data_IF_532464878438
#
_entry.id   IF_532464878438
#
_cell.length_a   1.000
_cell.length_b   1.000
_cell.length_c   1.000
_cell.angle_alpha   90.00
_cell.angle_beta   90.00
_cell.angle_gamma   90.00
#
_symmetry.space_group_name_H-M   'P 1'
#
loop_
_entity.id
_entity.type
_entity.pdbx_description
1 polymer ?
#
# COMPACT_ATOMS: atom_id res chain seq x y z
N UNK A 1 5.37 13.94 23.26
CA UNK A 1 5.41 12.72 22.42
C UNK A 1 6.65 11.70 22.01
N UNK A 2 7.16 11.38 22.49
CA UNK A 2 8.49 10.24 21.96
C UNK A 2 8.04 8.98 20.98
N UNK A 3 8.73 8.68 19.92
CA UNK A 3 9.11 7.97 19.33
C UNK A 3 8.95 6.42 19.98
N UNK A 4 8.67 5.51 19.71
CA UNK A 4 8.68 3.89 20.73
C UNK A 4 8.51 3.01 19.60
N UNK A 5 8.74 3.05 18.34
CA UNK A 5 8.58 2.24 17.14
C UNK A 5 9.75 1.12 17.45
N UNK A 6 10.83 1.05 18.46
CA UNK A 6 11.73 0.37 18.41
C UNK A 6 11.04 -0.40 19.78
N UNK A 7 10.70 0.10 20.45
CA UNK A 7 10.35 -0.15 21.96
C UNK A 7 9.15 -1.61 21.60
N UNK A 8 8.05 -1.53 20.80
CA UNK A 8 6.99 -2.03 20.34
C UNK A 8 7.52 -3.27 19.06
N UNK A 9 8.29 -3.17 18.33
CA UNK A 9 9.05 -4.19 17.57
C UNK A 9 8.91 -3.69 15.96
N UNK A 10 8.69 -2.33 15.62
CA UNK A 10 8.25 -2.34 14.37
C UNK A 10 9.39 -1.67 13.89
N UNK A 11 10.41 -1.93 14.10
CA UNK A 11 11.37 -1.01 13.74
C UNK A 11 11.97 -1.70 12.00
N UNK A 12 11.98 -1.05 11.05
CA UNK A 12 12.11 -1.20 9.51
C UNK A 12 10.82 -2.11 9.18
N UNK A 13 10.03 -1.46 9.64
CA UNK A 13 8.47 -1.74 8.96
C UNK A 13 8.23 -0.88 8.00
N UNK A 14 9.39 0.61 7.70
CA UNK A 14 9.21 1.57 6.45
C UNK A 14 8.26 0.70 5.55
N UNK A 15 7.53 1.47 5.10
CA UNK A 15 6.60 1.08 3.87
C UNK A 15 6.57 2.30 3.07
N UNK A 16 5.60 2.49 2.08
CA UNK A 16 4.32 2.83 1.29
C UNK A 16 3.09 2.91 1.69
N UNK A 17 3.36 2.50 3.50
CA UNK A 17 1.70 2.77 4.14
C UNK A 17 0.59 3.91 3.52
N UNK A 18 -0.78 3.27 3.39
CA UNK A 18 -1.37 4.24 2.90
C UNK A 18 -3.22 4.15 3.26
N UNK A 19 -3.25 2.91 5.07
CA UNK A 19 -4.28 3.68 5.68
C UNK A 19 -3.78 1.89 7.17
N UNK A 20 -4.47 2.92 8.29
CA UNK A 20 -4.32 1.70 9.42
C UNK A 20 -6.00 1.38 9.74
N UNK A 21 -5.88 0.13 10.71
CA UNK A 21 -7.38 0.04 11.30
C UNK A 21 -6.43 -0.88 12.53
N UNK A 22 -7.36 -0.30 13.88
CA UNK A 22 -7.24 -1.29 14.96
C UNK A 22 -8.63 -1.68 15.13
N UNK A 23 -8.44 -3.00 15.44
CA UNK A 23 -9.46 -3.71 15.97
C UNK A 23 -8.85 -5.51 16.99
N UNK A 24 -9.63 -5.04 17.96
CA UNK A 24 -9.17 -7.29 18.51
C UNK A 24 -9.69 -8.23 17.48
N UNK A 25 -8.69 -8.73 16.88
CA UNK A 25 -8.87 -9.91 15.96
C UNK A 25 -8.87 -11.24 15.93
N UNK A 26 -8.05 -11.16 17.58
CA UNK A 26 -8.65 -12.93 18.27
C UNK A 26 -9.29 -12.86 19.36
N UNK A 27 -9.90 -11.81 19.85
CA UNK A 27 -10.57 -11.84 21.25
C UNK A 27 -9.47 -11.72 22.60
N UNK A 28 -8.34 -11.53 22.55
CA UNK A 28 -7.70 -11.63 23.69
C UNK A 28 -7.75 -10.53 24.45
N UNK A 29 -8.24 -9.35 23.76
CA UNK A 29 -8.69 -7.89 24.32
C UNK A 29 -7.69 -6.74 24.19
N UNK A 30 -6.36 -7.23 23.26
CA UNK A 30 -5.41 -6.09 22.96
C UNK A 30 -5.94 -5.83 21.38
N UNK A 31 -5.36 -4.48 20.91
CA UNK A 31 -5.64 -4.46 19.39
C UNK A 31 -4.98 -4.41 18.68
N UNK A 32 -5.05 -5.38 17.73
CA UNK A 32 -4.05 -5.77 16.55
C UNK A 32 -4.08 -4.22 15.46
N UNK A 33 -3.03 -4.22 14.60
CA UNK A 33 -3.30 -3.00 13.77
C UNK A 33 -3.29 -3.50 11.76
N UNK A 34 -4.02 -3.40 11.40
CA UNK A 34 -4.26 -3.73 9.72
C UNK A 34 -3.73 -2.75 9.32
N UNK A 35 -2.38 -2.90 8.43
CA UNK A 35 -2.02 -1.95 8.02
C UNK A 35 -1.78 -2.14 5.91
N UNK A 36 -2.52 -1.19 5.47
CA UNK A 36 -2.63 -1.15 4.30
C UNK A 36 -1.37 -0.50 3.30
N UNK A 37 -1.08 -1.50 2.55
CA UNK A 37 0.93 -1.09 1.36
C UNK A 37 0.43 -1.06 0.03
N UNK A 38 1.32 -0.64 -0.85
CA UNK A 38 1.09 -0.95 -2.04
C UNK A 38 0.86 -2.29 -2.53
N UNK A 39 1.33 -3.25 -2.25
CA UNK A 39 1.07 -4.56 -2.32
C UNK A 39 2.25 -5.08 -2.69
N UNK A 40 2.03 -6.37 -3.33
CA UNK A 40 3.47 -7.02 -3.76
C UNK A 40 3.53 -7.68 -5.57
N UNK A 41 2.37 -7.27 -6.38
CA UNK A 41 1.68 -7.06 -7.48
C UNK A 41 2.18 -5.64 -7.95
N UNK A 42 3.28 -5.47 -7.68
CA UNK A 42 3.94 -3.94 -8.49
C UNK A 42 5.39 -3.71 -8.84
N UNK A 43 5.48 -3.01 -10.10
CA UNK A 43 7.27 -3.30 -10.36
C UNK A 43 8.16 -2.97 -9.43
N UNK A 44 7.97 -1.91 -8.11
CA UNK A 44 8.77 -1.99 -6.94
C UNK A 44 8.93 -3.08 -6.26
N UNK A 45 10.09 -3.62 -5.88
CA UNK A 45 10.41 -4.45 -4.74
C UNK A 45 10.99 -4.08 -3.91
N UNK A 46 10.87 -4.45 -2.55
CA UNK A 46 11.62 -3.66 -1.21
C UNK A 46 11.91 -5.81 -0.73
N UNK A 47 12.35 -5.51 0.46
CA UNK A 47 13.00 -6.62 1.56
C UNK A 47 14.05 -5.71 2.76
N UNK A 48 14.66 -6.30 3.65
CA UNK A 48 15.05 -5.95 4.66
C UNK A 48 16.79 -5.95 4.28
N UNK A 49 16.97 -7.08 3.13
CA UNK A 49 18.70 -7.17 2.70
C UNK A 49 18.96 -6.66 1.79
N UNK A 50 17.36 -5.68 0.73
CA UNK A 50 17.47 -5.16 -0.49
C UNK A 50 16.03 -4.24 -0.52
N UNK A 51 16.47 -3.08 0.55
CA UNK A 51 15.41 -1.75 0.88
C UNK A 51 15.39 -1.06 -0.62
N UNK A 52 14.01 -1.06 -1.19
CA UNK A 52 13.46 0.16 -2.03
C UNK A 52 14.28 1.58 -1.66
N UNK A 53 14.85 2.41 -2.12
CA UNK A 53 15.66 3.58 -1.75
C UNK A 53 15.03 4.56 -2.29
N UNK A 54 15.10 6.00 -2.01
CA UNK A 54 14.53 7.13 -2.54
C UNK A 54 15.77 8.65 -1.87
N UNK A 55 16.20 9.04 -2.99
CA UNK A 55 17.31 10.17 -3.17
C UNK A 55 17.27 11.06 -3.29
N UNK A 56 16.65 12.36 -2.39
CA UNK A 56 16.42 13.78 -2.88
C UNK A 56 17.44 14.64 -2.82
N UNK A 57 18.05 15.49 -3.74
CA UNK A 57 18.44 16.62 -3.32
C UNK A 57 18.53 17.06 -5.07
N UNK A 58 19.34 19.01 -4.99
CA UNK A 58 19.47 19.53 -6.35
C UNK A 58 20.90 18.86 -6.48
N UNK A 59 21.17 17.82 -7.36
CA UNK A 59 22.20 17.09 -7.57
C UNK A 59 22.80 18.09 -8.83
N UNK A 60 22.18 18.87 -10.12
CA UNK A 60 22.74 19.69 -10.80
C UNK A 60 22.74 21.24 -10.46
N UNK A 61 22.53 21.80 -9.63
CA UNK A 61 22.38 22.74 -8.88
C UNK A 61 21.44 24.15 -9.84
N UNK A 62 20.53 23.56 -10.16
CA UNK A 62 19.21 24.20 -10.72
C UNK A 62 18.65 25.05 -9.72
N UNK A 63 18.22 24.80 -9.13
CA UNK A 63 17.21 25.10 -7.86
C UNK A 63 16.05 24.16 -7.77
N UNK A 64 15.97 23.08 -8.13
CA UNK A 64 14.66 22.62 -7.85
C UNK A 64 15.50 21.10 -7.73
N UNK A 65 14.80 20.00 -6.37
CA UNK A 65 15.32 19.06 -6.07
C UNK A 65 14.85 17.69 -6.77
N UNK A 66 16.24 16.81 -7.44
CA UNK A 66 15.69 15.86 -8.42
C UNK A 66 15.41 14.39 -7.29
N UNK A 67 14.95 14.13 -8.22
CA UNK A 67 14.69 12.61 -6.70
C UNK A 67 14.80 11.24 -7.87
N UNK A 68 15.62 10.75 -7.48
CA UNK A 68 16.00 9.28 -7.58
C UNK A 68 15.58 8.12 -7.09
N UNK A 69 14.82 7.31 -7.47
CA UNK A 69 14.09 5.66 -6.76
C UNK A 69 15.39 4.65 -7.50
N UNK A 70 15.63 4.10 -6.16
CA UNK A 70 16.82 3.12 -6.65
C UNK A 70 16.32 1.73 -6.13
N UNK A 71 17.28 0.76 -6.45
CA UNK A 71 17.00 -0.65 -6.30
C UNK A 71 18.27 -1.03 -6.28
N UNK A 72 17.96 -2.50 -5.71
CA UNK A 72 19.66 -3.72 -5.85
C UNK A 72 18.93 -4.25 -7.36
N UNK A 73 19.79 -4.25 -7.99
CA UNK A 73 19.84 -5.29 -8.78
C UNK A 73 21.05 -7.06 -8.66
N UNK A 74 21.77 -7.49 -9.06
CA UNK A 74 22.21 -8.63 -9.38
C UNK A 74 23.63 -8.14 -8.64
N UNK A 75 24.34 -8.86 -7.90
CA UNK A 75 25.86 -8.33 -6.86
C UNK A 75 25.51 -7.30 -6.24
N UNK A 76 24.49 -6.99 -5.33
CA UNK A 76 24.07 -6.02 -4.45
C UNK A 76 24.30 -4.83 -5.15
N UNK A 77 24.35 -4.37 -6.72
CA UNK A 77 25.14 -3.11 -7.14
C UNK A 77 23.17 -2.50 -6.97
N UNK A 78 23.28 -1.13 -6.68
CA UNK A 78 22.33 -0.01 -6.28
C UNK A 78 22.66 0.68 -7.95
N UNK A 79 21.00 0.37 -8.02
CA UNK A 79 21.13 1.39 -9.77
C UNK A 79 19.47 2.11 -9.29
N UNK A 80 19.36 3.06 -10.12
CA UNK A 80 18.35 3.82 -10.36
C UNK A 80 17.28 3.14 -10.78
N UNK A 81 15.44 3.22 -10.89
CA UNK A 81 14.47 2.72 -11.17
C UNK A 81 14.81 3.41 -12.71
N UNK A 82 14.83 4.48 -12.92
CA UNK A 82 14.09 5.40 -14.22
C UNK A 82 15.69 5.15 -14.75
N UNK A 83 15.33 5.35 -16.51
CA UNK A 83 16.21 4.92 -17.45
C UNK A 83 17.02 6.56 -17.79
N UNK A 84 17.46 6.21 -18.75
CA UNK A 84 18.75 7.49 -19.00
C UNK A 84 17.70 8.41 -19.67
N UNK A 85 17.00 8.27 -20.43
CA UNK A 85 15.98 9.33 -20.82
C UNK A 85 14.84 10.13 -19.59
N UNK A 86 14.42 9.64 -19.05
CA UNK A 86 14.02 10.01 -17.87
C UNK A 86 14.48 11.15 -16.65
N UNK A 87 16.19 10.05 -16.95
CA UNK A 87 17.06 11.40 -15.65
C UNK A 87 17.58 11.96 -16.37
N UNK A 88 17.66 12.43 -17.81
CA UNK A 88 18.55 13.31 -18.67
C UNK A 88 17.35 14.78 -18.64
N UNK A 89 15.89 13.71 -18.66
CA UNK A 89 15.00 15.49 -18.78
C UNK A 89 14.99 15.72 -16.94
N UNK A 90 15.02 15.32 -16.17
CA UNK A 90 15.63 15.64 -14.94
C UNK A 90 16.82 16.53 -14.60
N UNK A 91 17.95 16.09 -14.66
CA UNK A 91 18.91 16.41 -15.00
C UNK A 91 19.54 16.26 -16.40
N UNK A 92 19.77 17.75 -17.36
CA UNK A 92 20.07 17.25 -18.09
C UNK A 92 21.92 17.01 -18.28
N UNK A 93 22.62 17.26 -17.17
CA UNK A 93 23.98 17.09 -17.71
C UNK A 93 24.23 15.61 -17.56
N UNK A 94 23.24 14.64 -17.00
CA UNK A 94 23.48 13.14 -17.86
C UNK A 94 23.80 12.93 -18.75
N UNK A 95 23.03 13.81 -20.14
CA UNK A 95 23.41 13.51 -21.29
C UNK A 95 25.17 13.93 -21.54
N UNK A 96 25.86 14.97 -21.16
CA UNK A 96 27.21 14.89 -21.34
C UNK A 96 27.89 13.87 -20.72
N UNK A 97 27.44 13.53 -18.90
CA UNK A 97 27.85 12.48 -18.34
C UNK A 97 28.12 11.32 -18.84
N UNK A 98 26.86 10.70 -19.87
CA UNK A 98 26.52 9.71 -20.05
C UNK A 98 26.20 9.74 -21.73
N UNK A 99 27.12 9.62 -22.68
CA UNK A 99 26.50 10.30 -24.04
C UNK A 99 25.48 8.68 -24.45
N UNK A 100 25.88 7.74 -23.86
CA UNK A 100 24.81 6.62 -25.09
C UNK A 100 24.19 5.55 -24.14
N UNK A 101 23.02 5.05 -24.14
CA UNK A 101 21.66 4.73 -23.50
C UNK A 101 22.89 3.26 -22.48
N UNK A 102 23.80 2.73 -23.21
CA UNK A 102 24.76 1.38 -22.83
C UNK A 102 25.54 2.04 -21.41
N UNK A 103 26.63 3.09 -21.68
CA UNK A 103 26.58 3.74 -20.76
C UNK A 103 26.48 3.81 -19.23
N UNK A 104 25.18 4.62 -19.37
CA UNK A 104 24.38 4.87 -18.43
C UNK A 104 23.92 3.53 -17.53
N UNK A 105 22.94 2.18 -18.41
CA UNK A 105 23.04 1.28 -17.49
C UNK A 105 24.09 0.16 -17.26
N UNK A 106 25.25 0.71 -17.72
CA UNK A 106 26.13 0.04 -17.12
C UNK A 106 26.66 0.52 -15.37
N UNK A 107 26.30 1.61 -15.11
CA UNK A 107 26.71 2.46 -14.50
C UNK A 107 25.62 2.40 -12.39
N UNK A 108 26.33 2.27 -12.14
CA UNK A 108 25.59 1.72 -10.35
C UNK A 108 25.08 3.54 -10.25
N UNK A 109 24.40 3.68 -8.87
CA UNK A 109 23.81 5.07 -8.81
C UNK A 109 25.35 5.91 -7.94
N UNK A 110 25.73 5.69 -7.31
CA UNK A 110 26.99 6.23 -7.22
C UNK A 110 27.74 6.75 -7.92
N UNK A 111 27.70 5.87 -9.55
CA UNK A 111 28.61 6.24 -10.22
C UNK A 111 27.93 7.85 -11.35
N UNK A 112 26.55 7.66 -10.99
CA UNK A 112 25.50 8.69 -11.66
C UNK A 112 25.22 9.54 -10.78
N UNK A 113 25.12 9.83 -9.32
CA UNK A 113 24.55 10.89 -8.75
C UNK A 113 26.70 11.62 -7.99
N UNK A 114 27.32 10.61 -8.01
CA UNK A 114 29.25 11.25 -7.09
C UNK A 114 28.81 11.30 -5.92
N UNK A 115 29.51 11.85 -5.78
CA UNK A 115 29.91 12.17 -3.93
C UNK A 115 28.63 13.03 -3.43
N UNK A 116 27.63 13.75 -4.20
CA UNK A 116 26.33 14.80 -4.00
C UNK A 116 25.30 13.60 -3.57
N UNK A 117 25.25 11.95 -3.76
CA UNK A 117 24.48 11.15 -2.86
C UNK A 117 24.55 10.92 -1.24
N UNK A 118 25.70 11.47 -0.94
CA UNK A 118 26.08 11.00 0.21
C UNK A 118 25.50 11.94 1.69
N UNK A 119 25.26 13.00 0.86
CA UNK A 119 24.55 14.18 0.96
C UNK A 119 23.18 14.49 0.73
N UNK A 120 22.40 13.70 0.44
CA UNK A 120 21.33 13.67 -0.11
C UNK A 120 20.44 12.93 0.87
N UNK A 121 18.51 13.57 1.00
CA UNK A 121 17.76 13.43 1.62
C UNK A 121 17.62 11.79 1.35
N UNK A 122 17.85 11.05 2.41
CA UNK A 122 17.93 9.21 2.12
C UNK A 122 17.11 9.00 3.10
N UNK A 123 15.67 7.88 2.35
CA UNK A 123 14.34 7.08 2.71
C UNK A 123 14.86 5.54 2.31
N UNK A 124 14.25 4.84 2.68
CA UNK A 124 14.40 3.58 2.83
C UNK A 124 13.16 2.53 3.09
N UNK A 125 12.62 2.06 2.19
CA UNK A 125 11.18 0.84 2.25
C UNK A 125 12.04 -0.66 2.16
N UNK A 126 11.18 -1.23 3.48
CA UNK A 126 11.74 -2.75 3.28
C UNK A 126 10.35 -3.54 3.42
N UNK A 127 9.30 -3.31 3.19
CA UNK A 127 8.14 -4.18 3.56
C UNK A 127 6.98 -3.13 2.20
N UNK A 128 6.88 -3.38 1.03
CA UNK A 128 5.84 -2.97 0.59
C UNK A 128 4.20 -4.22 0.80
N UNK A 129 4.35 -5.53 1.73
CA UNK A 129 3.35 -5.58 1.61
C UNK A 129 1.83 -5.73 2.51
N UNK A 130 1.12 -5.69 2.72
CA UNK A 130 0.19 -5.40 3.11
C UNK A 130 0.13 -6.37 4.21
N UNK A 131 -0.44 -6.11 5.73
CA UNK A 131 -0.32 -7.06 7.01
C UNK A 131 -1.18 -6.30 8.01
N UNK A 132 -1.00 -7.37 8.64
CA UNK A 132 -1.49 -7.67 10.59
C UNK A 132 0.00 -7.42 10.91
N UNK A 133 0.15 -6.73 12.29
CA UNK A 133 0.46 -6.46 13.46
C UNK A 133 -0.18 -6.69 14.14
N UNK A 134 0.27 -7.87 14.94
CA UNK A 134 -0.28 -8.76 15.81
C UNK A 134 0.16 -8.07 16.96
N UNK A 135 -0.74 -7.61 18.18
CA UNK A 135 -0.20 -7.30 19.37
C UNK A 135 -0.43 -8.29 20.56
N UNK A 136 1.10 -8.57 20.86
CA UNK A 136 1.04 -9.47 22.23
C UNK A 136 1.40 -8.83 23.22
N UNK A 137 0.73 -8.48 23.87
CA UNK A 137 0.87 -7.53 25.05
C UNK A 137 1.76 -6.44 25.34
N UNK A 138 1.63 -5.90 24.22
CA UNK A 138 2.51 -4.12 23.51
C UNK A 138 3.56 -4.80 22.64
N UNK A 139 4.08 -6.10 22.07
CA UNK A 139 5.04 -6.65 21.56
C UNK A 139 4.33 -6.62 19.67
N UNK A 140 4.59 -6.17 19.12
CA UNK A 140 3.80 -5.94 17.62
C UNK A 140 4.79 -6.81 16.78
N UNK A 141 3.87 -7.75 16.12
CA UNK A 141 4.52 -8.62 15.08
C UNK A 141 3.90 -9.24 14.12
N UNK A 142 4.44 -8.46 12.55
CA UNK A 142 4.05 -8.31 11.48
C UNK A 142 3.57 -9.73 10.93
N UNK A 143 2.83 -10.45 10.04
CA UNK A 143 2.09 -11.16 9.52
C UNK A 143 1.60 -10.62 8.30
N UNK A 144 2.22 -11.31 7.56
CA UNK A 144 1.16 -10.74 6.01
C UNK A 144 -0.26 -11.36 6.02
N UNK A 145 -1.04 -10.34 5.21
CA UNK A 145 -2.16 -10.80 4.58
C UNK A 145 -2.29 -11.61 3.21
N UNK A 146 -3.31 -12.34 3.26
CA UNK A 146 -2.99 -13.75 2.11
C UNK A 146 -3.04 -12.73 0.70
N UNK A 147 -2.64 -13.41 -0.51
CA UNK A 147 -2.16 -12.90 -1.52
C UNK A 147 -3.14 -11.89 -1.79
N UNK A 148 -4.61 -11.99 -2.47
CA UNK A 148 -5.36 -11.09 -2.88
C UNK A 148 -5.01 -9.94 -2.54
N UNK A 149 -5.07 -9.85 -0.96
CA UNK A 149 -4.72 -7.95 -0.89
C UNK A 149 -3.19 -8.06 -1.06
N UNK A 150 -2.39 -8.66 -1.97
CA UNK A 150 -1.40 -8.01 -2.15
C UNK A 150 -1.00 -7.84 -3.58
N UNK A 151 -2.61 -7.57 -4.50
CA UNK A 151 -2.60 -7.60 -5.80
C UNK A 151 -2.57 -6.03 -6.16
N UNK A 152 -3.08 -5.30 -5.60
CA UNK A 152 -2.96 -3.42 -5.58
C UNK A 152 -2.75 -2.94 -4.26
N UNK A 153 -2.79 -1.36 -4.40
CA UNK A 153 -2.62 -1.00 -3.45
C UNK A 153 -3.66 -0.91 -2.42
N UNK A 154 -3.51 -0.95 -1.06
CA UNK A 154 -4.86 -1.32 -0.12
C UNK A 154 -5.05 0.53 0.28
N UNK A 155 -6.32 1.15 0.05
CA UNK A 155 -6.30 2.61 0.36
C UNK A 155 -7.77 2.26 1.42
N UNK A 156 -8.08 1.28 1.88
CA UNK A 156 -9.34 1.25 2.81
C UNK A 156 -9.73 0.50 3.60
N UNK A 157 -9.98 0.05 4.63
CA UNK A 157 -9.78 -1.52 5.29
C UNK A 157 -11.13 -1.40 6.60
N UNK A 158 -11.89 -2.06 6.53
CA UNK A 158 -12.24 -2.20 7.48
C UNK A 158 -12.64 -3.40 8.18
N UNK A 159 -13.05 -3.88 9.26
CA UNK A 159 -12.95 -4.80 10.08
C UNK A 159 -14.32 -5.10 10.60
N UNK A 160 -15.02 -6.38 10.69
CA UNK A 160 -16.10 -6.68 11.34
C UNK A 160 -16.72 -8.31 11.41
N UNK A 161 -17.48 -8.76 12.00
CA UNK A 161 -18.29 -9.93 11.92
C UNK A 161 -19.28 -9.63 10.90
N UNK A 162 -18.47 -9.93 9.95
CA UNK A 162 -20.16 -9.87 8.42
C UNK A 162 -20.65 -10.69 7.94
N UNK A 163 -20.19 -12.03 8.16
CA UNK A 163 -20.97 -13.06 8.27
C UNK A 163 -22.10 -14.09 9.52
N UNK A 164 -21.84 -13.10 10.22
CA UNK A 164 -22.71 -13.59 11.62
C UNK A 164 -21.77 -14.81 12.33
N UNK A 165 -20.48 -15.45 11.67
CA UNK A 165 -20.22 -16.65 12.48
C UNK A 165 -18.94 -16.02 13.73
N UNK A 166 -19.41 -15.05 14.48
CA UNK A 166 -18.61 -14.51 15.70
C UNK A 166 -17.33 -14.51 15.53
N UNK A 167 -16.80 -14.07 14.46
CA UNK A 167 -14.89 -14.06 13.90
C UNK A 167 -15.14 -12.89 13.13
N UNK A 168 -13.96 -12.06 13.47
CA UNK A 168 -13.91 -11.07 12.60
C UNK A 168 -13.40 -11.10 11.03
N UNK A 169 -14.06 -10.44 10.26
CA UNK A 169 -13.38 -10.44 9.07
C UNK A 169 -13.01 -9.22 8.79
N UNK A 170 -12.07 -9.37 7.62
CA UNK A 170 -11.77 -8.15 6.63
C UNK A 170 -12.20 -7.79 5.13
N UNK A 171 -12.72 -6.32 4.87
CA UNK A 171 -12.60 -6.14 3.97
C UNK A 171 -11.65 -4.85 3.27
N UNK A 172 -11.29 -5.16 2.16
CA UNK A 172 -10.52 -4.10 1.66
C UNK A 172 -10.69 -3.67 -0.20
N UNK A 173 -10.42 -2.32 0.36
CA UNK A 173 -10.57 -1.96 -1.42
C UNK A 173 -9.17 -1.13 -1.36
N UNK A 174 -9.17 -0.89 -2.80
CA UNK A 174 -7.82 -0.28 -2.83
C UNK A 174 -7.82 0.49 -4.39
N UNK A 175 -6.72 -0.26 -5.45
CA UNK A 175 -6.27 0.75 -6.58
C UNK A 175 -5.47 2.31 -6.26
N UNK A 176 -4.79 2.13 -7.26
CA UNK A 176 -4.02 3.43 -7.57
C UNK A 176 -4.12 3.57 -9.16
N UNK A 177 -4.85 4.68 -9.65
CA UNK A 177 -5.01 4.88 -10.78
C UNK A 177 -3.90 6.07 -11.31
N UNK A 178 -3.55 6.72 -10.31
CA UNK A 178 -2.87 8.24 -10.44
C UNK A 178 -1.22 7.75 -10.41
N UNK A 179 -1.03 7.41 -11.38
CA UNK A 179 0.36 7.21 -11.30
C UNK A 179 0.94 8.21 -12.62
N UNK A 180 2.50 7.79 -12.17
CA UNK A 180 3.38 8.76 -13.41
C UNK A 180 3.14 7.79 -14.94
N UNK A 181 3.78 8.51 -15.63
CA UNK A 181 3.98 8.26 -17.24
C UNK A 181 4.22 6.71 -17.57
N UNK A 182 5.49 6.54 -16.71
CA UNK A 182 6.40 5.04 -16.48
C UNK A 182 5.91 4.32 -15.52
N UNK A 183 5.01 4.16 -15.11
CA UNK A 183 4.45 3.29 -14.19
C UNK A 183 2.85 2.89 -14.50
N UNK A 184 2.83 1.66 -14.52
CA UNK A 184 1.60 1.18 -14.74
C UNK A 184 0.72 1.08 -13.58
N UNK A 185 -0.73 1.68 -13.58
CA UNK A 185 -1.30 1.74 -12.75
C UNK A 185 -1.58 0.49 -11.88
N UNK A 186 -1.88 0.52 -10.46
CA UNK A 186 -2.28 -0.47 -9.65
C UNK A 186 -3.23 -0.66 -9.65
N UNK A 187 -4.16 -1.48 -10.54
CA UNK A 187 -5.55 -1.32 -10.78
C UNK A 187 -6.15 -3.07 -10.49
N UNK A 188 -5.47 -3.97 -10.00
CA UNK A 188 -5.31 -5.41 -9.93
C UNK A 188 -6.39 -5.97 -8.98
N UNK A 189 -6.94 -5.22 -8.11
CA UNK A 189 -7.79 -5.59 -6.80
C UNK A 189 -9.49 -5.65 -7.57
N UNK A 190 -10.03 -6.14 -7.35
CA UNK A 190 -11.58 -6.43 -7.56
C UNK A 190 -12.39 -5.62 -6.40
N UNK A 191 -11.35 -5.74 -5.24
CA UNK A 191 -12.00 -5.37 -3.28
C UNK A 191 -11.77 -7.02 -2.99
N UNK A 192 -11.69 -6.83 -1.87
CA UNK A 192 -11.34 -8.24 -1.51
C UNK A 192 -12.24 -8.00 0.00
N UNK A 193 -12.77 -9.92 0.22
CA UNK A 193 -13.84 -10.11 1.73
C UNK A 193 -12.52 -11.33 2.05
N UNK A 194 -11.49 -11.04 3.58
CA UNK A 194 -11.03 -12.47 3.94
C UNK A 194 -12.20 -12.42 4.72
N UNK A 195 -12.60 -13.44 5.17
CA UNK A 195 -13.34 -14.51 5.92
C UNK A 195 -12.35 -14.89 7.05
N UNK A 196 -12.54 -14.24 8.61
CA UNK A 196 -12.00 -14.98 9.45
C UNK A 196 -12.09 -16.42 9.83
N UNK A 197 -11.12 -17.03 10.44
CA UNK A 197 -11.26 -18.70 10.72
C UNK A 197 -10.87 -18.59 12.45
N UNK A 198 -10.53 -17.97 12.77
CA UNK A 198 -10.40 -17.64 14.28
C UNK A 198 -9.51 -17.65 14.75
N UNK A 199 -8.29 -17.97 13.87
CA UNK A 199 -6.84 -17.83 14.87
C UNK A 199 -5.81 -16.57 14.22
N UNK A 200 -6.56 -16.12 13.54
CA UNK A 200 -5.30 -14.73 13.04
C UNK A 200 -5.14 -14.93 11.45
N UNK A 201 -6.24 -16.30 11.45
CA UNK A 201 -6.00 -17.01 9.48
C UNK A 201 -7.29 -16.73 8.74
N UNK A 202 -6.91 -15.62 7.80
CA UNK A 202 -8.41 -15.52 6.59
C UNK A 202 -8.05 -16.10 4.99
N UNK A 203 -9.35 -16.76 5.42
CA UNK A 203 -10.10 -17.20 3.53
C UNK A 203 -10.07 -16.07 2.99
N UNK A 204 -9.50 -16.06 1.89
CA UNK A 204 -10.01 -15.07 0.71
C UNK A 204 -11.40 -15.39 -0.02
N UNK A 205 -12.41 -14.82 0.10
CA UNK A 205 -13.69 -15.20 -0.31
C UNK A 205 -14.04 -14.34 -1.79
N UNK A 206 -14.18 -15.41 -3.67
CA UNK A 206 -14.73 -14.41 -4.33
C UNK A 206 -15.25 -13.55 -4.59
N UNK A 207 -15.42 -12.41 -5.18
CA UNK A 207 -16.11 -11.66 -5.59
C UNK A 207 -17.47 -12.24 -5.62
N UNK A 208 -17.73 -13.76 -6.69
CA UNK A 208 -19.12 -13.72 -7.07
C UNK A 208 -19.83 -14.60 -6.21
N UNK A 209 -18.50 -15.29 -4.87
CA UNK A 209 -19.80 -16.21 -3.62
C UNK A 209 -20.08 -14.51 -2.77
N UNK A 210 -18.84 -13.57 -2.26
CA UNK A 210 -19.57 -12.90 -1.56
C UNK A 210 -20.13 -11.34 -2.01
N UNK A 211 -20.08 -11.35 -3.63
CA UNK A 211 -20.69 -10.05 -3.88
C UNK A 211 -20.19 -8.60 -3.77
N UNK A 212 -19.29 -8.56 -3.00
CA UNK A 212 -18.29 -7.60 -2.82
C UNK A 212 -17.19 -7.36 -3.92
N UNK A 213 -17.45 -6.24 -5.27
CA UNK A 213 -17.06 -5.94 -6.15
C UNK A 213 -17.12 -4.51 -6.62
N UNK A 214 -15.68 -3.98 -6.24
CA UNK A 214 -15.11 -2.28 -6.22
C UNK A 214 -14.18 -2.32 -7.11
N UNK A 215 -13.86 -2.93 -8.31
CA UNK A 215 -12.73 -2.44 -9.47
C UNK A 215 -12.40 -0.81 -9.36
N UNK A 216 -12.60 -0.01 -8.83
CA UNK A 216 -12.09 1.13 -8.86
C UNK A 216 -10.64 2.12 -8.15
N UNK A 217 -10.74 3.04 -7.94
CA UNK A 217 -9.95 3.82 -7.57
C UNK A 217 -10.72 4.30 -5.81
N UNK A 218 -10.56 3.43 -4.93
CA UNK A 218 -11.67 3.61 -3.77
C UNK A 218 -10.21 3.84 -2.98
N UNK A 219 -10.64 5.23 -2.33
CA UNK A 219 -9.88 6.21 -1.63
C UNK A 219 -10.31 5.76 0.37
N UNK A 220 -11.16 5.24 0.33
CA UNK A 220 -11.77 4.71 1.52
C UNK A 220 -12.75 4.06 1.81
N UNK A 221 -13.05 3.02 2.56
CA UNK A 221 -14.18 2.13 3.05
C UNK A 221 -14.66 2.51 4.72
N UNK A 222 -16.04 2.12 5.19
CA UNK A 222 -16.24 2.70 6.59
C UNK A 222 -17.54 2.04 7.07
N UNK A 223 -18.00 1.66 8.32
CA UNK A 223 -19.10 0.63 8.63
C UNK A 223 -19.47 1.74 9.13
N UNK A 224 -21.25 1.92 8.46
CA UNK A 224 -22.12 1.86 9.62
C UNK A 224 -23.41 1.48 9.78
N UNK A 225 -24.08 1.78 10.92
CA UNK A 225 -25.29 0.87 11.13
C UNK A 225 -26.10 1.62 11.12
N UNK A 226 -27.33 1.05 9.82
CA UNK A 226 -28.69 1.71 9.11
C UNK A 226 -29.76 0.53 10.05
N UNK A 227 -30.38 1.19 10.35
CA UNK A 227 -31.54 0.03 10.88
C UNK A 227 -31.23 -1.31 11.73
N UNK A 228 -30.51 -1.38 12.33
CA UNK A 228 -29.46 -2.49 12.64
C UNK A 228 -28.75 -3.08 12.05
N UNK A 229 -28.44 -3.12 10.64
CA UNK A 229 -27.92 -3.45 9.70
C UNK A 229 -26.54 -3.20 9.60
N UNK A 230 -25.38 -3.79 9.34
CA UNK A 230 -23.81 -2.95 8.81
C UNK A 230 -23.81 -2.58 7.40
N UNK A 231 -23.77 -1.49 6.95
CA UNK A 231 -23.45 -1.20 5.73
C UNK A 231 -22.26 -0.64 5.60
N UNK A 232 -20.95 -1.54 4.55
CA UNK A 232 -20.47 -0.82 4.16
C UNK A 232 -20.48 0.28 3.31
N UNK A 233 -19.62 1.62 3.37
CA UNK A 233 -19.51 2.53 2.58
C UNK A 233 -18.52 2.39 1.70
N UNK A 234 -18.21 2.88 0.45
CA UNK A 234 -17.43 2.98 -0.44
C UNK A 234 -17.01 4.17 -1.15
N UNK A 235 -16.01 4.59 -0.97
CA UNK A 235 -15.52 6.19 -1.51
C UNK A 235 -14.73 5.51 -2.59
N UNK A 236 -15.32 6.43 -3.57
CA UNK A 236 -13.79 6.12 -4.72
C UNK A 236 -14.05 7.44 -5.38
N UNK A 237 -12.57 7.56 -6.50
CA UNK A 237 -12.27 9.10 -7.00
C UNK A 237 -12.59 8.83 -8.22
N UNK A 238 -13.81 10.29 -8.14
CA UNK A 238 -14.10 10.23 -9.66
C UNK A 238 -15.55 9.44 -9.98
N UNK A 239 -15.98 8.76 -8.73
CA UNK A 239 -17.16 7.75 -8.95
C UNK A 239 -18.46 8.39 -7.91
N UNK A 240 -19.79 7.92 -7.81
CA UNK A 240 -20.66 7.48 -6.57
C UNK A 240 -20.29 6.82 -5.82
N UNK A 241 -20.20 7.22 -4.75
CA UNK A 241 -20.52 6.29 -2.89
C UNK A 241 -21.21 5.24 -3.53
N UNK A 242 -20.86 3.96 -2.84
CA UNK A 242 -21.66 2.69 -2.67
C UNK A 242 -21.14 2.53 -1.75
N UNK A 243 -22.19 1.75 -1.60
CA UNK A 243 -23.06 0.99 -0.51
C UNK A 243 -22.95 -0.67 -0.28
N UNK A 244 -22.74 -1.64 0.66
CA UNK A 244 -22.71 -2.67 0.39
C UNK A 244 -23.37 -3.45 1.65
N UNK A 245 -24.22 -4.50 1.89
CA UNK A 245 -24.76 -4.87 3.68
C UNK A 245 -24.27 -6.27 3.34
N UNK A 246 -24.45 -7.07 4.01
CA UNK A 246 -23.46 -8.55 4.03
C UNK A 246 -25.04 -9.19 3.73
N UNK A 247 -24.94 -10.29 3.33
CA UNK A 247 -26.92 -10.79 2.74
C UNK A 247 -27.77 -11.73 4.20
N UNK A 248 -28.29 -10.69 4.44
CA UNK A 248 -29.51 -11.41 5.41
C UNK A 248 -30.70 -10.83 4.50
N UNK A 249 -30.90 -9.76 4.36
CA UNK A 249 -32.52 -9.73 3.87
C UNK A 249 -31.73 -8.23 2.66
N UNK A 250 -32.22 -8.60 1.53
CA UNK A 250 -32.34 -6.91 0.98
C UNK A 250 -33.49 -5.65 1.41
N UNK A 251 -32.63 -4.95 2.22
CA UNK A 251 -33.94 -3.59 2.35
C UNK A 251 -34.55 -3.09 1.21
N UNK A 252 -35.72 -3.01 1.86
CA UNK A 252 -37.03 -2.26 0.86
C UNK A 252 -36.13 -0.68 0.17
N UNK A 253 -36.12 -0.86 -0.92
CA UNK A 253 -36.02 -0.11 -1.71
C UNK A 253 -36.24 1.89 -1.29
N UNK A 254 -35.99 1.78 0.13
CA UNK A 254 -36.03 3.33 0.15
C UNK A 254 -35.25 4.70 -0.43
N UNK A 255 -35.93 4.80 -1.74
CA UNK A 255 -34.85 6.15 -1.86
C UNK A 255 -34.60 7.20 -1.23
N UNK A 256 -33.49 7.32 -0.98
CA UNK A 256 -32.45 9.10 -0.38
C UNK A 256 -33.46 9.75 -1.28
N UNK A 257 -33.87 10.64 -0.26
CA UNK A 257 -34.70 11.76 -0.83
C UNK A 257 -32.93 12.54 -0.51
N UNK A 258 -32.27 13.34 -1.49
CA UNK A 258 -31.87 14.38 -1.61
C UNK A 258 -32.37 15.57 -1.05
N UNK A 259 -32.84 15.67 0.21
CA UNK A 259 -32.67 17.45 -0.14
C UNK A 259 -32.51 18.36 -0.60
N UNK A 260 -32.84 18.97 -1.72
CA UNK A 260 -32.45 20.13 -2.62
C UNK A 260 -31.85 21.33 -1.71
#
# INVERSE_FOLDING_TARGET
MEDVSKAYGVENTEGWWNTIVADDLDGDGDQDLIAGNIGENYKFKASLDKPFQVFAKDFDNNGSNDIFLARYVKDNVLVPIRGKECTSQQMPIINEKFPTYLSFAQSDLQTILGKDIETAEHRKAYLFSSVIFLNDNGNLSAKKLPVDAQLSAVMGIVVDDFDGDGKKDIVIGGNKFDTEVETTPADASPGVFLKGLGDLSFKSIKSEESGFFIPYNVKDLHVITVKGEKVILVSANNDKLRTFTAKGKAPASNKLALNK
#
